data_IF_327513257290
#
_entry.id   IF_327513257290
#
_cell.length_a   1.000
_cell.length_b   1.000
_cell.length_c   1.000
_cell.angle_alpha   90.00
_cell.angle_beta   90.00
_cell.angle_gamma   90.00
#
_symmetry.space_group_name_H-M   'P 1'
#
loop_
_entity.id
_entity.type
_entity.pdbx_description
1 polymer ?
#
# COMPACT_ATOMS: atom_id res chain seq x y z
N UNK A 1 -4.24 7.02 -24.47
CA UNK A 1 -3.94 8.13 -23.30
C UNK A 1 -3.39 7.26 -22.26
N UNK A 2 -2.23 7.32 -21.89
CA UNK A 2 -0.78 6.47 -21.22
C UNK A 2 -1.41 6.31 -19.39
N UNK A 3 -1.63 5.12 -19.06
CA UNK A 3 -1.80 4.96 -17.58
C UNK A 3 -1.16 5.90 -16.53
N UNK A 4 0.40 6.31 -16.76
CA UNK A 4 0.96 7.41 -16.24
C UNK A 4 0.48 8.64 -16.19
N UNK A 5 0.03 9.42 -17.32
CA UNK A 5 -0.84 10.60 -17.51
C UNK A 5 -1.78 10.76 -16.38
N UNK A 6 -2.65 9.45 -16.55
CA UNK A 6 -3.97 9.71 -15.93
C UNK A 6 -4.02 9.54 -14.51
N UNK A 7 -2.51 9.35 -13.70
CA UNK A 7 -2.69 8.77 -11.85
C UNK A 7 -1.83 10.50 -12.11
N UNK A 8 -0.87 11.00 -12.62
CA UNK A 8 -0.32 12.10 -12.79
C UNK A 8 -1.60 13.21 -12.84
N UNK A 9 -2.67 12.80 -13.54
CA UNK A 9 -3.91 14.18 -13.23
C UNK A 9 -4.77 13.68 -11.93
N UNK A 10 -4.66 12.81 -11.35
CA UNK A 10 -5.57 12.35 -9.92
C UNK A 10 -4.25 12.90 -8.60
N UNK A 11 -2.94 12.83 -8.62
CA UNK A 11 -2.79 13.57 -8.33
C UNK A 11 -2.63 15.23 -8.07
N UNK A 12 -2.82 15.78 -9.38
CA UNK A 12 -2.71 17.13 -9.72
C UNK A 12 -4.26 17.78 -8.71
N UNK A 13 -5.57 17.14 -9.21
CA UNK A 13 -6.59 17.41 -8.37
C UNK A 13 -6.70 17.31 -7.03
N UNK A 14 -5.73 16.73 -5.99
CA UNK A 14 -5.31 16.45 -4.74
C UNK A 14 -4.93 18.03 -3.82
N UNK A 15 -4.03 18.26 -4.78
CA UNK A 15 -3.55 19.63 -4.61
C UNK A 15 -3.87 20.93 -4.67
N UNK A 16 -5.20 21.02 -5.01
CA UNK A 16 -6.20 22.54 -5.53
C UNK A 16 -6.78 23.02 -4.37
N UNK A 17 -6.37 22.27 -3.42
CA UNK A 17 -7.10 23.23 -1.73
C UNK A 17 -6.53 23.71 -1.13
N UNK A 18 -4.81 23.84 -1.77
CA UNK A 18 -3.92 24.89 -0.91
C UNK A 18 -3.62 26.17 -1.64
N UNK A 19 -5.22 26.59 -2.24
CA UNK A 19 -4.71 28.25 -2.91
C UNK A 19 -5.63 28.87 -2.18
N UNK A 20 -6.17 28.97 -0.62
CA UNK A 20 -6.38 30.25 -0.18
C UNK A 20 -5.35 31.40 0.47
N UNK A 21 -4.22 31.41 0.22
CA UNK A 21 -3.60 32.75 1.12
C UNK A 21 -3.69 33.99 0.47
N UNK A 22 -4.00 34.50 1.05
CA UNK A 22 -4.16 36.32 0.35
C UNK A 22 -2.75 36.64 0.22
N UNK A 23 -2.60 37.48 -0.65
CA UNK A 23 -1.54 37.90 -0.96
C UNK A 23 -1.08 39.13 -0.12
N UNK A 24 0.21 38.55 0.14
CA UNK A 24 0.96 39.29 1.49
C UNK A 24 2.43 39.33 0.75
N UNK A 25 2.63 40.59 0.51
CA UNK A 25 3.48 41.51 -0.24
C UNK A 25 4.99 42.01 0.94
N UNK A 26 5.75 41.95 0.63
CA UNK A 26 6.68 42.21 1.28
C UNK A 26 8.08 41.53 1.10
N UNK A 27 9.77 42.27 1.17
CA UNK A 27 10.62 41.73 0.32
C UNK A 27 11.67 41.09 1.23
N UNK A 28 13.38 40.23 0.69
CA UNK A 28 13.87 39.71 1.03
C UNK A 28 15.04 40.29 2.21
N UNK A 29 16.00 39.58 2.43
CA UNK A 29 15.91 38.16 3.15
C UNK A 29 15.96 37.46 4.20
N UNK A 30 14.75 36.75 4.58
CA UNK A 30 14.85 35.87 5.81
C UNK A 30 15.34 34.86 5.57
N UNK A 31 17.03 34.47 5.13
CA UNK A 31 17.54 33.09 5.30
C UNK A 31 17.65 32.62 7.26
N UNK A 32 16.85 32.93 7.87
CA UNK A 32 16.53 32.60 9.33
C UNK A 32 15.73 31.93 9.96
N UNK A 33 14.55 32.16 8.89
CA UNK A 33 12.95 31.23 9.49
C UNK A 33 12.55 30.09 9.10
N UNK A 34 13.67 29.69 7.81
CA UNK A 34 12.60 28.85 7.14
C UNK A 34 12.67 27.60 7.96
N UNK A 35 13.77 26.82 9.05
CA UNK A 35 14.59 26.24 10.51
C UNK A 35 13.07 26.11 11.25
N UNK A 36 12.63 27.46 11.61
CA UNK A 36 11.62 26.79 12.72
C UNK A 36 10.05 26.80 12.07
N UNK A 37 9.93 27.67 10.63
CA UNK A 37 8.58 26.93 10.12
C UNK A 37 8.61 25.23 9.43
N UNK A 38 9.94 24.62 9.65
CA UNK A 38 10.01 23.22 9.21
C UNK A 38 9.69 22.39 10.58
N UNK A 39 10.38 22.70 11.58
CA UNK A 39 9.98 22.12 12.88
C UNK A 39 9.20 22.21 13.18
N UNK A 40 8.14 23.43 13.01
CA UNK A 40 6.52 23.67 13.30
C UNK A 40 5.68 22.63 12.66
N UNK A 41 6.15 22.23 11.34
CA UNK A 41 5.85 21.37 10.47
C UNK A 41 5.58 20.32 10.54
N UNK A 42 6.81 19.66 11.03
CA UNK A 42 7.07 18.30 11.50
C UNK A 42 6.60 18.25 12.67
N UNK A 43 6.50 19.34 13.57
CA UNK A 43 5.69 18.53 14.96
C UNK A 43 4.47 18.39 15.09
N UNK A 44 3.50 19.47 14.14
CA UNK A 44 2.39 19.12 13.47
C UNK A 44 1.74 17.95 13.00
N UNK A 45 2.87 17.55 12.11
CA UNK A 45 2.63 15.95 11.53
C UNK A 45 2.67 14.90 13.07
N UNK A 46 3.36 15.09 13.34
CA UNK A 46 3.80 14.17 14.55
C UNK A 46 2.55 14.03 15.49
N UNK A 47 1.72 14.43 15.30
CA UNK A 47 0.27 15.41 16.89
C UNK A 47 -0.88 14.81 15.62
N UNK A 48 -0.55 14.09 14.43
CA UNK A 48 -2.24 13.74 13.86
C UNK A 48 -3.02 12.57 14.42
N UNK A 49 -3.82 12.98 14.64
CA UNK A 49 -4.91 11.62 15.76
C UNK A 49 -4.41 10.71 14.74
N UNK A 50 -3.36 9.53 14.86
CA UNK A 50 -3.70 8.14 14.28
C UNK A 50 -5.04 7.55 15.13
N UNK A 51 -5.88 7.12 14.12
CA UNK A 51 -6.99 6.68 14.47
C UNK A 51 -6.55 5.51 14.93
N UNK A 52 -7.08 5.65 16.75
CA UNK A 52 -6.74 5.19 17.98
C UNK A 52 -7.86 3.96 17.79
N UNK A 53 -7.48 2.73 17.46
CA UNK A 53 -7.92 1.41 17.26
C UNK A 53 -7.78 0.88 16.14
N UNK A 54 -8.09 1.67 14.90
CA UNK A 54 -8.21 0.46 13.89
C UNK A 54 -6.59 -0.06 13.17
N UNK A 55 -5.82 -1.55 12.99
CA UNK A 55 -5.51 -1.33 12.63
C UNK A 55 -5.54 -2.87 12.34
N UNK A 56 -3.95 -3.63 11.91
CA UNK A 56 -3.70 -4.79 12.10
C UNK A 56 -3.07 -5.62 12.88
N UNK A 57 -3.05 -6.63 13.38
CA UNK A 57 -2.55 -7.40 14.47
C UNK A 57 -1.89 -9.05 13.68
N UNK A 58 -0.67 -8.78 13.23
CA UNK A 58 -0.08 -9.76 12.57
C UNK A 58 0.66 -10.53 14.26
N UNK A 59 0.24 -11.65 14.67
CA UNK A 59 0.94 -12.20 15.74
C UNK A 59 1.26 -11.23 16.79
N UNK A 60 2.33 -10.62 17.28
CA UNK A 60 2.97 -10.31 18.29
C UNK A 60 2.74 -8.58 17.54
N UNK A 61 3.19 -8.24 16.16
CA UNK A 61 3.42 -6.82 15.45
C UNK A 61 2.03 -6.53 15.25
N UNK A 62 1.60 -4.98 15.96
CA UNK A 62 0.32 -4.43 15.50
C UNK A 62 0.80 -3.30 14.35
N UNK A 63 0.34 -3.22 13.66
CA UNK A 63 0.51 -1.70 12.41
C UNK A 63 -1.08 -1.23 12.79
N UNK A 64 -0.71 -0.02 12.90
CA UNK A 64 -1.87 1.05 13.24
C UNK A 64 -1.75 2.55 12.43
N UNK A 65 -2.95 2.90 12.34
CA UNK A 65 -2.98 4.06 11.14
C UNK A 65 -3.46 3.34 9.63
N UNK A 66 -4.00 2.61 9.39
CA UNK A 66 -4.09 1.86 8.28
C UNK A 66 -5.52 1.38 8.65
N UNK A 67 -6.40 2.23 7.37
CA UNK A 67 -7.64 2.08 7.21
C UNK A 67 -8.08 1.27 6.42
N UNK A 68 -8.41 -0.39 6.58
CA UNK A 68 -8.86 -1.32 5.43
C UNK A 68 -9.82 -0.87 4.53
N UNK A 69 -10.83 -0.17 4.72
CA UNK A 69 -11.53 -0.11 3.69
C UNK A 69 -11.20 1.25 2.43
N UNK A 70 -10.20 2.14 3.37
CA UNK A 70 -8.85 3.11 2.36
C UNK A 70 -8.32 2.44 1.47
N UNK A 71 -7.76 1.29 1.59
CA UNK A 71 -7.04 -0.11 2.03
C UNK A 71 -7.72 -0.48 0.10
N UNK A 72 -8.86 -1.04 0.44
CA UNK A 72 -10.26 -1.86 -0.44
C UNK A 72 -10.65 -0.87 -1.43
N UNK A 73 -11.03 0.54 -1.16
CA UNK A 73 -11.36 1.90 -2.45
C UNK A 73 -10.26 2.26 -3.32
N UNK A 74 -8.74 1.93 -2.86
CA UNK A 74 -7.64 2.71 -3.51
C UNK A 74 -7.10 1.44 -4.85
N UNK A 75 -7.91 0.10 -4.08
CA UNK A 75 -7.27 -1.26 -4.81
C UNK A 75 -8.50 -1.28 -6.11
N UNK A 76 -9.85 -1.39 -5.84
CA UNK A 76 -11.10 -0.87 -6.47
C UNK A 76 -11.06 0.16 -7.23
N UNK A 77 -10.79 1.13 -7.20
CA UNK A 77 -10.20 2.59 -8.23
C UNK A 77 -9.70 2.27 -9.37
N UNK A 78 -8.96 0.97 -9.57
CA UNK A 78 -7.94 0.52 -10.74
C UNK A 78 -8.19 -1.25 -10.99
N UNK A 79 -8.76 -1.66 -10.02
CA UNK A 79 -9.50 -2.91 -10.56
C UNK A 79 -9.52 -3.30 -11.73
N UNK A 80 -10.50 -2.48 -12.70
CA UNK A 80 -11.10 -3.44 -13.66
C UNK A 80 -10.36 -2.96 -14.79
N UNK A 81 -9.60 -1.74 -14.37
CA UNK A 81 -8.35 -1.46 -15.70
C UNK A 81 -7.52 -2.50 -15.89
N UNK A 82 -6.62 -3.15 -14.62
CA UNK A 82 -5.81 -3.95 -14.34
C UNK A 82 -6.19 -5.51 -14.98
N UNK A 83 -7.06 -5.22 -14.46
CA UNK A 83 -7.74 -6.96 -14.54
C UNK A 83 -8.31 -7.20 -16.09
N UNK A 84 -8.54 -6.14 -16.92
CA UNK A 84 -9.19 -6.50 -18.23
C UNK A 84 -7.41 -6.50 -19.07
N UNK A 85 -6.97 -5.96 -18.66
CA UNK A 85 -5.47 -6.57 -19.34
C UNK A 85 -4.52 -7.65 -19.08
N UNK A 86 -5.49 -8.73 -17.93
CA UNK A 86 -4.87 -10.18 -17.64
C UNK A 86 -5.47 -10.94 -18.49
N UNK A 87 -4.35 -11.57 -19.56
CA UNK A 87 -4.48 -12.52 -20.45
C UNK A 87 -4.81 -13.86 -19.99
N UNK A 88 -3.66 -13.74 -19.07
CA UNK A 88 -3.30 -14.92 -18.28
C UNK A 88 -3.75 -15.27 -17.19
N UNK A 89 -5.10 -16.64 -17.37
CA UNK A 89 -5.88 -17.09 -16.67
C UNK A 89 -5.57 -18.38 -16.09
N UNK A 90 -4.54 -18.70 -16.38
CA UNK A 90 -3.78 -20.38 -16.23
C UNK A 90 -2.51 -20.06 -14.69
N UNK A 91 -1.91 -19.53 -14.45
CA UNK A 91 -1.34 -18.80 -13.57
C UNK A 91 -1.80 -18.14 -12.49
N UNK A 92 -1.58 -18.78 -11.30
CA UNK A 92 -1.61 -17.60 -9.99
C UNK A 92 -0.80 -17.64 -8.82
N UNK A 93 -0.30 -16.78 -8.93
CA UNK A 93 0.89 -16.16 -8.13
C UNK A 93 0.72 -16.16 -6.42
N UNK A 94 -0.63 -15.35 -6.26
CA UNK A 94 -1.03 -16.01 -4.61
C UNK A 94 -1.89 -17.03 -4.59
N UNK A 95 -0.81 -18.23 -4.55
CA UNK A 95 -1.63 -19.73 -4.21
C UNK A 95 -1.98 -19.87 -3.08
N UNK A 96 -2.53 -21.20 -2.82
CA UNK A 96 -2.77 -21.15 -1.39
C UNK A 96 -1.70 -21.34 -0.28
N UNK A 97 -1.13 -21.89 -1.36
CA UNK A 97 0.05 -22.38 -0.19
C UNK A 97 0.72 -21.01 -0.02
N UNK A 98 0.65 -20.10 -0.32
CA UNK A 98 1.30 -18.65 -0.67
C UNK A 98 0.59 -18.19 1.28
N UNK A 99 -0.38 -18.40 1.16
CA UNK A 99 -1.56 -17.41 1.59
C UNK A 99 -2.10 -18.51 2.98
N UNK A 100 -2.17 -19.58 3.22
CA UNK A 100 -2.56 -20.85 4.03
C UNK A 100 -1.65 -20.86 4.92
N UNK A 101 -2.39 -21.64 5.77
CA UNK A 101 -1.69 -22.67 7.30
C UNK A 101 -0.44 -21.67 7.84
N UNK A 102 -0.20 -20.41 7.97
CA UNK A 102 0.51 -19.30 8.92
C UNK A 102 0.76 -19.77 10.33
N UNK A 103 0.03 -20.27 10.65
CA UNK A 103 -0.17 -21.06 12.46
C UNK A 103 -0.02 -22.45 12.51
N UNK A 104 -0.36 -23.38 11.39
CA UNK A 104 -0.04 -24.90 11.26
C UNK A 104 1.34 -25.07 10.52
N UNK A 105 2.14 -24.63 10.18
CA UNK A 105 3.45 -24.93 9.81
C UNK A 105 4.08 -25.69 11.18
N UNK A 106 4.27 -27.06 10.94
CA UNK A 106 4.58 -27.45 11.76
C UNK A 106 6.07 -27.33 12.66
N UNK A 107 5.78 -27.42 14.17
CA UNK A 107 7.35 -26.95 15.05
C UNK A 107 8.83 -27.12 14.58
N UNK A 108 9.01 -27.79 12.82
CA UNK A 108 9.92 -27.58 12.67
C UNK A 108 10.49 -26.29 12.27
N UNK A 109 9.89 -25.43 11.81
CA UNK A 109 10.60 -24.29 11.35
C UNK A 109 10.13 -22.75 12.25
N UNK A 110 10.67 -21.92 12.20
CA UNK A 110 10.34 -20.65 12.93
C UNK A 110 9.47 -20.18 11.84
N UNK A 111 8.57 -19.02 12.50
CA UNK A 111 7.92 -18.10 11.65
C UNK A 111 8.20 -17.41 11.00
N UNK A 112 9.66 -17.17 10.83
CA UNK A 112 10.79 -16.26 9.87
C UNK A 112 11.00 -17.30 8.73
N UNK A 113 11.35 -18.28 8.36
CA UNK A 113 11.44 -19.22 7.65
C UNK A 113 10.25 -19.41 6.94
N UNK A 114 9.47 -20.06 7.29
CA UNK A 114 7.74 -20.38 7.17
C UNK A 114 7.93 -19.19 5.74
N UNK A 115 7.45 -17.58 6.39
CA UNK A 115 7.14 -16.20 6.11
C UNK A 115 8.34 -16.90 4.44
N UNK A 116 9.83 -16.66 4.89
CA UNK A 116 11.00 -16.98 3.71
C UNK A 116 10.40 -17.87 2.45
N UNK A 117 10.02 -19.30 3.06
CA UNK A 117 9.55 -19.95 2.07
C UNK A 117 8.15 -19.69 1.04
N UNK A 118 7.06 -19.50 1.57
CA UNK A 118 6.24 -18.80 1.12
C UNK A 118 6.06 -17.23 0.37
N UNK A 119 7.10 -16.45 0.79
CA UNK A 119 7.41 -15.64 -0.37
C UNK A 119 8.30 -16.13 -1.30
N UNK A 120 8.69 -16.82 -1.52
CA UNK A 120 10.04 -17.58 -2.30
C UNK A 120 9.17 -18.38 -3.09
N UNK A 121 8.06 -19.25 -2.82
CA UNK A 121 6.90 -19.56 -3.60
C UNK A 121 6.17 -18.62 -4.75
N UNK A 122 5.74 -17.64 -4.14
CA UNK A 122 5.44 -16.56 -5.07
C UNK A 122 6.69 -15.86 -5.88
N UNK A 123 7.63 -16.21 -5.24
CA UNK A 123 8.56 -15.17 -5.94
C UNK A 123 9.00 -15.97 -7.18
N UNK A 124 9.07 -17.18 -7.34
CA UNK A 124 9.40 -18.39 -8.31
C UNK A 124 8.30 -17.95 -9.53
N UNK A 125 7.24 -18.28 -8.95
CA UNK A 125 6.14 -17.81 -9.92
C UNK A 125 6.02 -16.46 -10.60
N UNK A 126 6.26 -15.35 -9.76
CA UNK A 126 6.57 -13.92 -10.55
C UNK A 126 7.41 -14.03 -11.78
N UNK A 127 8.83 -14.62 -10.99
CA UNK A 127 9.72 -14.56 -12.22
C UNK A 127 9.89 -15.69 -13.22
N UNK A 128 8.34 -16.11 -13.55
CA UNK A 128 8.06 -17.35 -14.39
C UNK A 128 7.55 -16.73 -15.59
N UNK A 129 7.08 -15.58 -15.59
CA UNK A 129 6.34 -14.55 -16.00
C UNK A 129 7.14 -13.29 -16.73
N UNK A 130 6.57 -12.80 -17.61
CA UNK A 130 7.07 -11.33 -18.63
C UNK A 130 7.36 -10.26 -17.16
N UNK A 131 7.58 -9.72 -17.46
CA UNK A 131 7.84 -8.11 -16.21
C UNK A 131 6.59 -7.52 -16.47
N UNK A 132 6.02 -7.37 -17.46
CA UNK A 132 4.73 -6.60 -17.59
C UNK A 132 3.33 -7.25 -17.89
N UNK A 133 3.46 -8.79 -17.63
CA UNK A 133 2.38 -9.38 -17.58
C UNK A 133 2.21 -9.88 -15.82
N UNK A 134 3.43 -10.27 -15.27
CA UNK A 134 3.92 -10.36 -14.08
C UNK A 134 3.51 -9.28 -13.45
N UNK A 135 3.20 -8.24 -12.92
CA UNK A 135 3.12 -6.62 -12.12
C UNK A 135 1.53 -6.46 -12.81
N UNK A 136 0.94 -7.02 -14.07
CA UNK A 136 -0.51 -6.89 -14.24
C UNK A 136 -1.22 -8.06 -13.49
N UNK A 137 -0.42 -9.36 -13.56
CA UNK A 137 -0.86 -9.96 -12.86
C UNK A 137 -1.16 -9.99 -11.13
N UNK A 138 0.02 -9.78 -10.83
CA UNK A 138 0.70 -9.38 -9.68
C UNK A 138 -0.65 -8.08 -8.88
N UNK A 139 -0.92 -7.55 -9.65
CA UNK A 139 -1.82 -6.41 -8.98
C UNK A 139 -3.46 -6.74 -9.12
N UNK A 140 -3.77 -7.42 -10.22
CA UNK A 140 -4.95 -8.79 -10.33
C UNK A 140 -5.05 -9.15 -9.41
N UNK A 141 -4.27 -9.82 -8.47
CA UNK A 141 -4.33 -10.70 -7.38
C UNK A 141 -4.35 -9.69 -6.23
N UNK A 142 -4.12 -8.80 -5.86
CA UNK A 142 -4.19 -7.94 -4.38
C UNK A 142 -5.55 -8.26 -4.21
N UNK A 143 -6.27 -8.48 -4.16
CA UNK A 143 -7.57 -8.66 -3.83
C UNK A 143 -7.71 -10.21 -2.43
N UNK A 144 -6.96 -11.07 -3.63
CA UNK A 144 -6.63 -12.05 -2.46
C UNK A 144 -5.64 -11.86 -1.34
N UNK A 145 -4.67 -10.88 -2.01
CA UNK A 145 -3.83 -10.32 -1.03
C UNK A 145 -4.65 -9.93 0.75
N UNK A 146 -5.24 -8.77 0.30
CA UNK A 146 -5.92 -7.86 1.35
C UNK A 146 -7.26 -8.73 1.71
N UNK A 147 -8.14 -9.57 1.41
CA UNK A 147 -9.09 -10.58 1.96
C UNK A 147 -8.39 -11.33 3.54
N UNK A 148 -7.19 -11.84 2.54
CA UNK A 148 -6.18 -12.33 3.43
C UNK A 148 -5.48 -11.57 4.60
N UNK A 149 -5.49 -10.60 4.67
CA UNK A 149 -4.99 -9.48 5.54
C UNK A 149 -6.17 -8.71 6.68
N UNK A 150 -7.16 -8.78 5.76
CA UNK A 150 -8.40 -8.57 6.67
C UNK A 150 -8.93 -9.34 7.61
N UNK A 151 -8.19 -10.90 7.52
CA UNK A 151 -7.99 -12.14 8.90
C UNK A 151 -7.60 -11.14 10.05
N UNK A 152 -6.39 -10.32 9.75
CA UNK A 152 -5.58 -9.97 11.11
C UNK A 152 -6.34 -8.00 11.39
N UNK A 153 -6.93 -7.79 10.72
CA UNK A 153 -8.16 -6.62 11.15
C UNK A 153 -8.41 -6.40 12.38
N UNK A 154 -8.21 -5.70 13.10
CA UNK A 154 -8.88 -5.24 14.57
C UNK A 154 -9.62 -4.16 14.32
N UNK A 155 -10.50 -3.58 14.84
CA UNK A 155 -11.65 -2.55 14.75
C UNK A 155 -11.30 -1.65 16.66
#
# INVERSE_FOLDING_TARGET
MNFQERLWSLWSLRGRILWVFPSLRMGPPMQKAALPCLSLILLIWSQGPGVQGQGFQFGPCRVEGVVLQELWQAFWAMKDIVQAQDNIMNVRLLRREVLQNVSQENEMFSIRESARRRFLLFQRAFKKLDKEAAQIKAFGEVDFLLTWMQRFYQL
#
